data_IF_102766713151
#
_entry.id   IF_102766713151
#
_cell.length_a   1.000
_cell.length_b   1.000
_cell.length_c   1.000
_cell.angle_alpha   90.00
_cell.angle_beta   90.00
_cell.angle_gamma   90.00
#
_symmetry.space_group_name_H-M   'P 1'
#
loop_
_entity.id
_entity.type
_entity.pdbx_description
1 polymer ?
#
# COMPACT_ATOMS: atom_id res chain seq x y z
N UNK A 1 -23.41 -2.25 22.40
CA UNK A 1 -22.62 -2.00 23.48
C UNK A 1 -21.36 -1.79 23.15
N UNK A 2 -20.83 -0.46 22.97
CA UNK A 2 -19.35 -0.20 22.49
C UNK A 2 -17.81 -1.18 23.52
N UNK A 3 -17.39 -2.26 22.90
CA UNK A 3 -16.42 -2.54 23.44
C UNK A 3 -15.28 -1.71 23.75
N UNK A 4 -14.69 -1.50 24.76
CA UNK A 4 -13.47 -0.27 25.30
C UNK A 4 -12.27 -1.07 25.32
N UNK A 5 -11.33 -0.59 23.82
CA UNK A 5 -10.15 -0.28 24.48
C UNK A 5 -9.26 -1.92 24.25
N UNK A 6 -9.65 -2.33 22.84
CA UNK A 6 -8.23 -3.32 22.41
C UNK A 6 -7.13 -2.87 22.20
N UNK A 7 -6.01 -3.13 22.31
CA UNK A 7 -4.63 -1.37 22.49
C UNK A 7 -4.91 -1.86 20.81
N UNK A 8 -4.47 -0.81 20.36
CA UNK A 8 -4.67 -0.25 18.81
C UNK A 8 -3.44 -1.12 17.97
N UNK A 9 -3.53 -2.14 17.40
CA UNK A 9 -2.25 -3.07 16.88
C UNK A 9 -1.14 -1.88 16.77
N UNK A 10 -0.04 -2.38 16.31
CA UNK A 10 1.12 -1.39 15.46
C UNK A 10 1.74 -2.64 14.50
N UNK A 11 1.89 -2.43 13.14
CA UNK A 11 1.55 -2.54 11.74
C UNK A 11 2.86 -1.79 11.21
N UNK A 12 4.16 -2.84 11.57
CA UNK A 12 5.03 -2.08 10.37
C UNK A 12 4.99 -2.99 9.01
N UNK A 13 4.71 -1.66 7.65
CA UNK A 13 4.84 -2.20 6.74
C UNK A 13 6.14 -1.63 5.83
N UNK A 14 7.02 -2.82 5.70
CA UNK A 14 8.45 -3.02 4.93
C UNK A 14 7.82 -2.25 3.59
N UNK A 15 8.96 -1.37 2.93
CA UNK A 15 8.33 -0.70 1.95
C UNK A 15 9.86 -0.23 1.17
N UNK A 16 9.87 -0.70 -0.34
CA UNK A 16 10.83 -0.65 -1.50
C UNK A 16 10.17 0.77 -2.04
N UNK A 17 10.73 2.12 -1.92
CA UNK A 17 10.66 3.12 -2.79
C UNK A 17 11.14 3.63 -3.92
N UNK A 18 10.52 3.74 -4.39
CA UNK A 18 11.18 4.72 -6.06
C UNK A 18 11.29 3.67 -6.55
N UNK A 19 11.94 4.07 -8.06
CA UNK A 19 12.50 2.89 -9.49
C UNK A 19 11.25 2.60 -9.77
N UNK A 20 11.25 1.26 -10.36
CA UNK A 20 9.77 0.58 -11.19
C UNK A 20 8.62 0.25 -9.84
N UNK A 21 9.01 0.43 -8.59
CA UNK A 21 8.51 0.04 -7.37
C UNK A 21 7.19 1.28 -7.15
N UNK A 22 8.35 2.21 -7.00
CA UNK A 22 7.55 3.53 -6.93
C UNK A 22 7.58 4.65 -7.73
N UNK A 23 7.01 4.29 -9.00
CA UNK A 23 7.70 5.02 -10.40
C UNK A 23 6.98 6.22 -10.58
N UNK A 24 6.00 6.67 -9.74
CA UNK A 24 5.73 8.44 -9.40
C UNK A 24 6.32 8.91 -8.66
N UNK A 25 7.47 8.37 -7.78
CA UNK A 25 7.92 9.02 -6.00
C UNK A 25 9.23 10.80 -6.93
N UNK A 26 9.65 10.41 -7.85
CA UNK A 26 10.26 11.65 -8.50
C UNK A 26 9.05 12.77 -8.83
N UNK A 27 7.84 12.19 -9.31
CA UNK A 27 6.94 13.30 -9.54
C UNK A 27 6.07 13.98 -8.34
N UNK A 28 6.27 13.17 -6.82
CA UNK A 28 5.52 13.67 -5.98
C UNK A 28 7.44 14.47 -5.50
N UNK A 29 8.33 13.95 -5.85
CA UNK A 29 9.22 14.75 -4.80
C UNK A 29 9.40 16.41 -5.86
N UNK A 30 9.46 16.39 -7.13
CA UNK A 30 9.07 17.74 -7.87
C UNK A 30 7.96 18.32 -7.37
N UNK A 31 6.47 17.92 -7.32
CA UNK A 31 5.40 19.08 -6.59
C UNK A 31 5.72 19.74 -5.67
N UNK A 32 6.16 18.99 -4.54
CA UNK A 32 6.44 19.00 -3.10
C UNK A 32 7.89 19.94 -2.74
N UNK A 33 8.48 19.77 -4.05
CA UNK A 33 9.97 20.84 -3.73
C UNK A 33 10.64 20.06 -2.78
N UNK A 34 10.75 19.00 -2.74
CA UNK A 34 11.53 17.98 -1.69
C UNK A 34 12.31 17.03 -3.09
N UNK A 35 13.50 16.41 -2.10
CA UNK A 35 14.49 15.28 -2.93
C UNK A 35 13.34 14.04 -2.68
N UNK A 36 13.52 12.81 -3.69
CA UNK A 36 13.16 11.76 -3.34
C UNK A 36 13.85 11.02 -1.86
N UNK A 37 14.41 11.22 -1.32
CA UNK A 37 15.14 10.82 -0.32
C UNK A 37 13.84 11.48 0.94
N UNK A 38 13.94 12.42 0.87
CA UNK A 38 13.56 13.57 1.84
C UNK A 38 11.91 13.02 1.52
N UNK A 39 10.89 12.60 0.54
CA UNK A 39 9.78 11.98 0.21
C UNK A 39 9.40 10.80 1.01
N UNK A 40 10.88 10.35 1.17
CA UNK A 40 11.14 8.75 2.12
C UNK A 40 11.13 8.94 3.12
N UNK A 41 11.99 9.51 3.79
CA UNK A 41 12.03 10.18 5.07
C UNK A 41 10.85 10.60 5.63
N UNK A 42 10.56 11.30 5.16
CA UNK A 42 9.15 12.44 6.01
C UNK A 42 7.81 10.55 6.12
N UNK A 43 7.51 10.38 4.91
CA UNK A 43 6.81 9.57 4.64
C UNK A 43 6.64 8.23 5.70
N UNK A 44 7.93 7.68 5.84
CA UNK A 44 8.33 6.20 6.32
C UNK A 44 8.38 6.77 7.91
N UNK A 45 8.84 8.27 8.90
CA UNK A 45 8.55 9.11 9.89
C UNK A 45 7.66 9.07 10.29
N UNK A 46 6.14 9.17 9.92
CA UNK A 46 4.83 9.42 10.11
C UNK A 46 4.66 8.36 10.90
N UNK A 47 3.65 8.48 11.66
CA UNK A 47 2.64 7.65 12.02
C UNK A 47 1.11 7.70 11.42
N UNK A 48 0.83 6.62 11.14
CA UNK A 48 -0.65 6.47 10.47
C UNK A 48 -1.62 6.47 11.17
N UNK A 49 -2.66 6.10 10.75
CA UNK A 49 -4.14 5.27 11.35
C UNK A 49 -4.81 5.43 10.35
N UNK A 50 -5.44 4.04 10.61
CA UNK A 50 -6.59 3.39 9.28
C UNK A 50 -7.81 3.53 9.75
N UNK A 51 -7.98 5.05 9.09
CA UNK A 51 -9.06 5.57 9.41
C UNK A 51 -10.37 4.95 8.85
N UNK A 52 -10.48 4.26 7.46
CA UNK A 52 -11.10 3.13 6.63
C UNK A 52 -10.76 2.04 6.07
N UNK A 53 -11.89 1.51 5.87
CA UNK A 53 -11.63 0.39 5.30
C UNK A 53 -12.31 0.83 3.76
N UNK A 54 -12.31 -0.18 2.51
CA UNK A 54 -12.73 -0.15 1.38
C UNK A 54 -12.08 -0.08 0.07
N UNK A 55 -12.93 0.50 -0.84
CA UNK A 55 -12.95 0.55 -1.99
C UNK A 55 -12.27 -0.63 -2.88
N UNK A 56 -11.62 -1.74 -2.33
CA UNK A 56 -10.97 -3.10 -2.34
C UNK A 56 -11.33 -3.77 -1.05
N UNK A 57 -11.59 -4.96 -1.20
CA UNK A 57 -10.97 -6.13 0.21
C UNK A 57 -9.50 -5.85 0.55
N UNK A 58 -9.47 -5.07 2.12
CA UNK A 58 -8.28 -5.43 2.55
C UNK A 58 -7.52 -4.07 2.55
N UNK A 59 -8.10 -2.97 1.47
CA UNK A 59 -7.35 -1.99 0.97
C UNK A 59 -7.53 -0.85 2.49
N UNK A 60 -6.72 -0.08 2.68
CA UNK A 60 -7.05 0.71 4.53
C UNK A 60 -6.89 2.30 3.80
N UNK A 61 -7.61 3.26 3.62
CA UNK A 61 -7.30 4.74 4.10
C UNK A 61 -6.48 5.27 5.16
N UNK A 62 -5.20 5.55 4.95
CA UNK A 62 -4.47 6.23 6.17
C UNK A 62 -4.53 7.47 6.15
N UNK A 63 -5.17 8.09 7.29
CA UNK A 63 -4.87 9.09 7.88
C UNK A 63 -3.46 9.72 8.42
N UNK A 64 -2.96 10.79 8.93
CA UNK A 64 -1.63 10.71 9.31
C UNK A 64 -0.34 11.16 8.25
N UNK A 65 -0.46 11.62 6.97
CA UNK A 65 0.50 11.84 5.80
C UNK A 65 0.82 13.84 6.41
N UNK A 66 2.07 13.72 6.47
CA UNK A 66 2.42 15.08 6.76
C UNK A 66 1.87 15.75 5.43
N UNK A 67 2.03 17.53 5.25
CA UNK A 67 0.52 18.45 4.56
C UNK A 67 2.19 18.40 3.57
N UNK A 68 3.20 18.85 3.71
CA UNK A 68 4.44 18.80 2.78
C UNK A 68 4.43 17.67 2.07
N UNK A 69 3.85 16.30 1.80
CA UNK A 69 3.53 15.09 1.20
C UNK A 69 2.65 15.11 0.26
N UNK A 70 1.10 16.23 0.52
CA UNK A 70 0.01 16.53 0.11
C UNK A 70 0.67 16.34 -1.84
N UNK A 71 -0.25 15.89 -2.27
CA UNK A 71 0.15 15.65 -4.08
C UNK A 71 -1.27 15.61 -4.59
N UNK A 72 -2.21 16.41 -5.27
CA UNK A 72 -3.58 15.65 -6.18
C UNK A 72 -3.21 14.01 -6.82
N UNK A 73 -3.98 14.01 -6.88
CA UNK A 73 -4.53 12.37 -7.82
C UNK A 73 -3.95 12.75 -9.14
N UNK A 74 -3.41 11.65 -9.82
CA UNK A 74 -2.69 11.71 -11.18
C UNK A 74 -3.73 12.26 -12.31
N UNK A 75 -3.45 12.63 -12.99
CA UNK A 75 -5.02 13.17 -13.94
C UNK A 75 -5.07 11.77 -14.90
N UNK A 76 -4.54 11.30 -15.34
CA UNK A 76 -4.44 10.13 -15.54
C UNK A 76 -4.83 9.11 -14.99
N UNK A 77 -5.61 8.31 -14.11
CA UNK A 77 -5.52 7.10 -13.66
C UNK A 77 -4.78 5.94 -14.29
N UNK A 78 -3.56 5.33 -13.69
CA UNK A 78 -3.46 3.97 -14.30
C UNK A 78 -4.71 3.23 -14.04
N UNK A 79 -4.71 1.88 -15.56
CA UNK A 79 -5.57 1.03 -16.05
C UNK A 79 -5.26 -0.31 -14.59
N UNK A 80 -3.60 -0.03 -14.50
CA UNK A 80 -3.68 -1.67 -13.26
C UNK A 80 -2.53 -0.81 -12.65
N UNK A 81 -2.96 -0.79 -11.23
CA UNK A 81 -1.67 -0.61 -9.80
C UNK A 81 -1.68 -2.03 -9.43
N UNK A 82 -0.63 -2.23 -9.65
CA UNK A 82 -0.04 -3.66 -9.01
C UNK A 82 -0.11 -3.90 -6.67
N UNK A 83 -0.52 -4.80 -6.91
CA UNK A 83 -1.09 -5.38 -5.23
C UNK A 83 0.34 -4.99 -4.53
N UNK A 84 0.38 -4.56 -3.60
CA UNK A 84 1.08 -4.03 -2.84
C UNK A 84 1.79 -2.60 -2.72
N UNK A 85 0.99 -1.96 -3.97
CA UNK A 85 1.79 -0.47 -4.13
C UNK A 85 1.59 0.30 -2.87
N UNK A 86 2.16 1.45 -2.68
CA UNK A 86 2.44 2.08 -1.81
C UNK A 86 2.10 3.65 -2.30
N UNK A 87 0.77 4.56 -2.04
CA UNK A 87 0.55 5.62 -2.51
C UNK A 87 0.12 6.90 -1.89
N UNK A 88 0.55 7.98 -2.30
CA UNK A 88 -0.24 9.14 -2.27
C UNK A 88 -1.20 9.88 -2.98
N UNK A 89 -2.34 10.24 -2.25
CA UNK A 89 -3.61 10.56 -3.05
C UNK A 89 -4.10 11.87 -2.43
N UNK A 90 -3.94 12.92 -2.91
CA UNK A 90 -4.37 14.13 -1.76
C UNK A 90 -3.51 13.88 -0.41
N UNK A 91 -4.58 14.55 0.65
CA UNK A 91 -3.79 14.41 1.72
C UNK A 91 -3.55 12.54 2.63
N UNK A 92 -3.76 12.06 1.40
CA UNK A 92 -3.85 10.63 1.96
C UNK A 92 -2.53 9.63 1.57
N UNK A 93 -2.54 8.27 2.46
CA UNK A 93 -1.80 7.38 1.87
C UNK A 93 -2.42 6.20 2.12
N UNK A 94 -1.68 5.45 1.55
CA UNK A 94 -2.71 3.93 1.48
C UNK A 94 -1.63 2.70 0.73
N UNK A 95 -2.16 1.19 1.06
CA UNK A 95 -1.34 0.48 0.03
C UNK A 95 -2.63 0.12 -0.53
N UNK A 96 -2.49 -0.59 -1.66
CA UNK A 96 -3.27 -1.51 -2.67
C UNK A 96 -2.95 -2.77 -2.02
N UNK A 97 -4.15 -3.29 -1.87
CA UNK A 97 -4.47 -4.81 -1.55
C UNK A 97 -4.41 -5.46 -2.66
N UNK A 98 -5.28 -5.04 -3.11
CA UNK A 98 -5.09 -6.15 -4.65
C UNK A 98 -4.80 -5.22 -5.91
N UNK A 99 -4.05 -5.81 -7.52
CA UNK A 99 -4.47 -5.27 -8.47
C UNK A 99 -5.68 -4.40 -8.94
N UNK A 100 -5.80 -3.03 -9.14
CA UNK A 100 -6.94 -2.63 -9.46
C UNK A 100 -6.34 -1.30 -9.95
N UNK A 101 -7.46 -0.34 -11.29
CA UNK A 101 -7.33 0.45 -11.73
C UNK A 101 -7.11 1.96 -10.72
N UNK A 102 -6.00 2.39 -10.40
CA UNK A 102 -5.77 3.88 -9.47
C UNK A 102 -5.36 4.74 -10.15
N UNK A 103 -6.16 6.39 -9.47
CA UNK A 103 -5.29 7.82 -9.77
C UNK A 103 -4.17 8.20 -8.64
N UNK A 104 -3.91 7.28 -7.73
CA UNK A 104 -2.88 7.61 -6.70
C UNK A 104 -1.10 7.58 -7.31
N UNK A 105 -0.65 8.36 -6.35
CA UNK A 105 1.31 8.38 -6.84
C UNK A 105 1.84 7.30 -6.34
N UNK A 106 2.15 6.33 -7.25
CA UNK A 106 2.67 5.22 -6.09
C UNK A 106 4.13 5.46 -5.71
N UNK A 107 4.55 5.51 -4.99
CA UNK A 107 5.39 6.21 -4.45
C UNK A 107 6.68 4.92 -3.72
N UNK A 108 6.09 3.70 -3.68
CA UNK A 108 6.54 2.10 -3.56
C UNK A 108 5.87 1.27 -3.26
N UNK A 109 6.27 -0.02 -2.98
CA UNK A 109 5.63 -1.27 -3.07
C UNK A 109 6.10 -1.94 -1.86
N UNK A 110 5.68 -2.46 -1.03
CA UNK A 110 5.53 -3.64 0.17
C UNK A 110 5.75 -5.21 -0.61
N UNK A 111 5.97 -5.83 0.07
CA UNK A 111 6.29 -7.80 -0.07
C UNK A 111 4.73 -8.34 0.42
N UNK A 112 4.53 -7.35 1.83
CA UNK A 112 3.56 -8.23 2.43
C UNK A 112 2.39 -8.28 1.64
N UNK A 113 1.13 -9.28 1.89
CA UNK A 113 -0.12 -9.51 1.57
C UNK A 113 -0.91 -8.88 2.38
N UNK A 114 -1.83 -7.83 1.57
CA UNK A 114 -2.64 -7.36 2.66
C UNK A 114 -4.14 -7.65 2.62
N UNK A 115 -4.94 -8.88 1.74
CA UNK A 115 -5.20 -9.27 1.84
C UNK A 115 -5.56 -10.96 1.16
N UNK A 116 -5.91 -11.44 1.60
CA UNK A 116 -5.84 -13.28 1.16
C UNK A 116 -7.36 -13.70 1.47
N UNK A 117 -8.38 -14.30 1.13
CA UNK A 117 -9.61 -14.43 1.35
C UNK A 117 -9.21 -16.01 2.14
N UNK A 118 -7.73 -16.76 1.97
CA UNK A 118 -8.06 -17.98 2.66
C UNK A 118 -7.69 -18.23 4.06
N UNK A 119 -6.89 -17.15 4.37
CA UNK A 119 -7.06 -16.84 6.16
C UNK A 119 -7.70 -16.34 6.91
N UNK A 120 -7.92 -17.04 8.17
CA UNK A 120 -8.81 -16.82 9.23
C UNK A 120 -8.96 -15.41 9.42
N UNK A 121 -8.06 -14.64 9.73
CA UNK A 121 -8.03 -13.42 9.11
C UNK A 121 -7.99 -12.53 7.83
N UNK A 122 -8.72 -12.42 6.68
CA UNK A 122 -8.35 -12.38 5.62
C UNK A 122 -7.66 -10.61 5.56
N UNK A 123 -7.97 -9.69 5.97
CA UNK A 123 -7.12 -8.61 5.70
C UNK A 123 -5.96 -8.16 7.13
N UNK A 124 -4.59 -8.56 6.45
CA UNK A 124 -3.72 -7.24 7.50
C UNK A 124 -3.99 -6.81 8.48
N UNK A 125 -4.81 -5.15 7.65
CA UNK A 125 -5.18 -4.03 8.19
C UNK A 125 -6.42 -4.39 8.91
N UNK A 126 -6.56 -3.26 9.96
CA UNK A 126 -8.20 -3.28 10.37
C UNK A 126 -8.38 -1.84 10.50
N UNK A 127 -9.67 -1.25 10.71
CA UNK A 127 -9.96 0.03 11.09
C UNK A 127 -9.14 0.21 12.71
N UNK A 128 -8.39 1.42 12.90
CA UNK A 128 -7.94 1.89 14.10
C UNK A 128 -6.62 1.08 14.54
N UNK A 129 -5.89 0.42 13.34
CA UNK A 129 -4.76 -0.02 13.02
C UNK A 129 -3.70 1.16 12.82
N UNK A 130 -2.78 1.09 14.35
CA UNK A 130 -1.10 1.74 14.02
C UNK A 130 -0.55 1.80 12.83
N UNK A 131 -0.29 2.16 11.31
CA UNK A 131 0.46 1.89 10.93
C UNK A 131 1.76 2.90 10.76
N UNK A 132 3.25 2.47 10.36
CA UNK A 132 4.26 2.60 10.22
C UNK A 132 4.84 2.00 8.84
N UNK A 133 5.46 2.92 8.14
CA UNK A 133 6.21 2.45 6.74
C UNK A 133 7.90 2.36 7.10
N UNK A 134 8.27 1.29 6.71
CA UNK A 134 10.01 1.14 6.74
C UNK A 134 10.25 0.83 5.47
N UNK A 135 11.38 2.06 5.23
CA UNK A 135 12.00 2.00 3.72
C UNK A 135 13.01 0.23 4.61
N UNK A 136 13.12 -0.41 3.10
CA UNK A 136 14.26 -1.70 2.91
C UNK A 136 14.38 -1.73 1.76
N UNK A 137 15.71 -2.30 1.60
CA UNK A 137 16.14 -2.53 0.69
C UNK A 137 15.73 -3.52 -0.46
N UNK A 138 15.56 -3.82 -2.03
CA UNK A 138 15.07 -4.10 -2.56
C UNK A 138 15.55 -5.91 -2.31
N UNK A 139 16.96 -6.42 -1.79
CA UNK A 139 16.71 -7.30 -1.59
C UNK A 139 16.40 -8.43 -0.16
N UNK A 140 16.05 -7.37 0.70
CA UNK A 140 15.23 -7.80 1.94
C UNK A 140 14.02 -7.61 1.07
N UNK A 141 13.67 -7.03 0.54
CA UNK A 141 12.10 -7.66 -0.23
C UNK A 141 11.35 -8.50 -0.69
N UNK A 142 12.95 -9.00 -1.72
CA UNK A 142 12.79 -10.49 -2.17
C UNK A 142 12.94 -11.53 -1.46
N UNK A 143 13.21 -11.50 0.05
CA UNK A 143 13.76 -12.13 0.86
C UNK A 143 12.08 -12.39 1.74
N UNK A 144 11.83 -11.13 1.98
CA UNK A 144 10.17 -11.41 2.28
C UNK A 144 8.91 -11.86 1.66
N UNK A 145 9.44 -11.60 0.34
CA UNK A 145 8.48 -11.83 -0.64
C UNK A 145 8.49 -13.74 -0.84
N UNK A 146 9.82 -14.17 -0.61
CA UNK A 146 9.99 -14.97 -0.62
C UNK A 146 9.45 -16.31 1.00
N UNK A 147 9.78 -15.58 1.70
CA UNK A 147 9.25 -16.01 3.10
C UNK A 147 7.86 -16.02 3.22
N UNK A 148 7.29 -15.09 2.49
CA UNK A 148 5.58 -15.00 2.49
C UNK A 148 5.17 -15.95 2.07
N UNK A 149 4.10 -17.15 2.38
CA UNK A 149 3.17 -18.01 1.41
C UNK A 149 2.67 -17.32 0.22
N UNK A 150 3.11 -17.55 -0.93
CA UNK A 150 2.68 -17.49 -2.25
C UNK A 150 1.60 -18.31 -2.54
N UNK A 151 0.08 -18.04 -2.32
CA UNK A 151 -0.89 -18.96 -2.88
C UNK A 151 -1.02 -18.67 -4.40
N UNK A 152 0.21 -19.52 -5.75
CA UNK A 152 -0.31 -19.71 -6.95
C UNK A 152 -1.80 -19.57 -7.00
N UNK A 153 -2.36 -18.46 -7.53
CA UNK A 153 -3.19 -18.05 -8.69
C UNK A 153 -3.35 -19.24 -9.82
N UNK A 154 -3.73 -20.34 -9.80
CA UNK A 154 -4.15 -21.23 -10.44
C UNK A 154 -4.48 -20.42 -11.34
N UNK A 155 -5.42 -19.74 -12.04
CA UNK A 155 -5.98 -19.36 -12.68
C UNK A 155 -6.01 -20.58 -14.01
N UNK A 156 -7.16 -20.84 -13.58
CA UNK A 156 -8.09 -22.71 -14.54
C UNK A 156 -8.08 -21.68 -15.46
N UNK A 157 -7.92 -21.15 -16.30
CA UNK A 157 -8.65 -20.88 -17.92
C UNK A 157 -9.71 -22.05 -18.41
N UNK A 158 -10.72 -21.39 -18.11
CA UNK A 158 -11.96 -22.15 -18.47
C UNK A 158 -12.09 -21.72 -20.36
N UNK A 159 -11.52 -22.51 -21.14
CA UNK A 159 -11.56 -22.38 -22.37
C UNK A 159 -12.49 -23.64 -22.82
N UNK A 160 -13.44 -24.29 -22.54
CA UNK A 160 -13.88 -25.07 -22.84
C UNK A 160 -15.91 -24.75 -22.98
N UNK A 161 -16.31 -24.00 -24.32
CA UNK A 161 -17.60 -23.77 -24.39
C UNK A 161 -17.90 -24.99 -25.35
N UNK A 162 -18.61 -25.83 -25.03
CA UNK A 162 -19.44 -27.09 -25.84
C UNK A 162 -19.88 -26.44 -27.69
N UNK A 163 -19.47 -27.15 -28.37
CA UNK A 163 -19.94 -27.11 -29.71
C UNK A 163 -19.72 -28.60 -30.36
#
# INVERSE_FOLDING_TARGET
TASADAPSRQITIPVVYGGEMGPDLDDVARHTELSADEVIARHAAATYVVASMGFAPGFGFLIGLPAELAIPRRRNPRTRVPAGSVAIGGIQTGVYSLETPGGWNVIGRTPLVLFDHTRDEPTLLQRGDHVRFQSISPAEYHAIAEATPKILQTGTSSAEVVG
#
